data_IF_835392023609
#
_entry.id   IF_835392023609
#
_cell.length_a   1.000
_cell.length_b   1.000
_cell.length_c   1.000
_cell.angle_alpha   90.00
_cell.angle_beta   90.00
_cell.angle_gamma   90.00
#
_symmetry.space_group_name_H-M   'P 1'
#
loop_
_entity.id
_entity.type
_entity.pdbx_description
1 polymer ?
#
# COMPACT_ATOMS: atom_id res chain seq x y z
N UNK A 1 17.31 1.57 20.74
CA UNK A 1 16.45 0.59 20.45
C UNK A 1 15.08 1.41 20.56
N UNK A 2 14.34 1.49 19.05
CA UNK A 2 12.82 2.91 19.12
C UNK A 2 12.13 1.88 20.07
N UNK A 3 11.23 2.10 20.71
CA UNK A 3 10.19 1.17 21.54
C UNK A 3 9.11 1.32 20.47
N UNK A 4 9.37 0.06 19.78
CA UNK A 4 7.65 -0.25 18.41
C UNK A 4 6.51 0.06 19.79
N UNK A 5 5.47 0.62 19.59
CA UNK A 5 4.27 0.54 19.98
C UNK A 5 3.17 0.24 19.42
N UNK A 6 2.40 -0.75 19.54
CA UNK A 6 1.80 -1.67 18.85
C UNK A 6 0.77 -0.59 18.35
N UNK A 7 0.66 0.18 19.32
CA UNK A 7 -0.69 1.21 18.74
C UNK A 7 -0.13 2.07 17.53
N UNK A 8 1.00 2.46 17.63
CA UNK A 8 1.68 3.26 16.07
C UNK A 8 1.71 2.68 15.33
N UNK A 9 1.87 1.06 15.79
CA UNK A 9 1.60 -0.13 14.25
C UNK A 9 0.50 -0.33 13.50
N UNK A 10 -0.60 -0.16 14.31
CA UNK A 10 -1.57 -0.24 13.94
C UNK A 10 -2.54 1.04 13.01
N UNK A 11 -2.01 1.72 13.94
CA UNK A 11 -2.50 2.98 13.01
C UNK A 11 -1.60 3.56 11.37
N UNK A 12 -0.38 3.20 11.28
CA UNK A 12 0.30 3.12 10.08
C UNK A 12 0.11 2.04 9.16
N UNK A 13 -1.10 0.91 9.69
CA UNK A 13 -1.39 -0.14 8.91
C UNK A 13 -2.72 0.20 8.68
N UNK A 14 -3.71 1.25 8.97
CA UNK A 14 -4.81 1.87 8.68
C UNK A 14 -4.67 3.31 7.97
N UNK A 15 -3.44 3.69 8.19
CA UNK A 15 -3.28 4.98 7.43
C UNK A 15 -2.76 4.18 5.78
N UNK A 16 -2.14 3.33 5.73
CA UNK A 16 -1.59 2.42 4.78
C UNK A 16 -2.85 2.02 3.57
N UNK A 17 -3.55 1.42 4.15
CA UNK A 17 -4.46 0.75 3.78
C UNK A 17 -5.85 1.55 3.36
N UNK A 18 -6.26 2.33 4.30
CA UNK A 18 -7.21 3.07 4.16
C UNK A 18 -7.16 4.54 3.88
N UNK A 19 -6.29 5.34 3.91
CA UNK A 19 -5.72 6.32 4.17
C UNK A 19 -5.13 6.87 2.52
N UNK A 20 -4.18 5.53 2.39
CA UNK A 20 -3.39 5.50 0.32
C UNK A 20 -4.28 4.42 0.25
N UNK A 21 -5.37 3.72 0.24
CA UNK A 21 -5.88 2.94 -0.45
C UNK A 21 -5.13 1.89 -1.10
N UNK A 22 -4.03 1.84 -0.44
CA UNK A 22 -3.14 0.75 -0.62
C UNK A 22 -3.90 -0.85 -0.92
N UNK A 23 -3.34 -1.33 -2.20
CA UNK A 23 -4.22 -2.78 -2.42
C UNK A 23 -2.99 -3.98 -1.98
N UNK A 24 -2.92 -4.05 -0.41
CA UNK A 24 -1.91 -5.15 -0.10
C UNK A 24 -2.10 -6.95 -0.72
N UNK A 25 -1.79 -7.74 -1.61
CA UNK A 25 -1.71 -8.93 -2.15
C UNK A 25 -1.33 -10.17 -0.82
N UNK A 26 -0.63 -9.75 -0.15
CA UNK A 26 0.34 -10.21 0.73
C UNK A 26 1.29 -9.92 0.81
N UNK A 27 1.55 -10.00 2.95
CA UNK A 27 3.17 -9.32 2.92
C UNK A 27 3.70 -10.82 3.99
N UNK A 28 4.49 -11.35 3.26
CA UNK A 28 5.72 -12.14 3.30
C UNK A 28 6.71 -11.75 4.18
N UNK A 29 6.89 -12.53 5.66
CA UNK A 29 8.16 -12.32 6.21
C UNK A 29 9.00 -13.89 6.49
N UNK A 30 10.40 -13.73 6.19
CA UNK A 30 11.21 -14.63 5.95
C UNK A 30 11.71 -14.84 7.38
N UNK A 31 11.44 -15.46 8.25
CA UNK A 31 12.02 -15.74 9.72
C UNK A 31 12.59 -17.24 9.74
N UNK A 32 13.55 -17.81 10.91
CA UNK A 32 13.63 -18.72 11.02
C UNK A 32 12.80 -18.45 12.78
N UNK A 33 12.46 -17.57 13.30
CA UNK A 33 12.93 -17.44 15.06
C UNK A 33 10.96 -17.65 15.26
N UNK A 34 10.89 -18.37 16.05
CA UNK A 34 9.61 -18.73 16.54
C UNK A 34 8.98 -17.28 17.61
N UNK A 35 9.86 -16.56 18.10
CA UNK A 35 9.30 -15.25 18.88
C UNK A 35 8.62 -14.33 17.29
N UNK A 36 8.75 -14.62 16.34
CA UNK A 36 8.20 -14.03 14.92
C UNK A 36 7.04 -14.46 15.08
N UNK A 37 6.81 -15.65 15.43
CA UNK A 37 5.24 -16.16 14.80
C UNK A 37 4.40 -15.90 16.21
N UNK A 38 4.88 -15.65 17.01
CA UNK A 38 3.88 -15.20 18.47
C UNK A 38 3.53 -13.85 18.14
N UNK A 39 4.61 -12.96 17.89
CA UNK A 39 4.46 -11.53 17.84
C UNK A 39 3.45 -11.38 16.34
N UNK A 40 3.71 -12.20 15.56
CA UNK A 40 2.39 -11.48 14.29
C UNK A 40 1.43 -12.59 14.53
N UNK A 41 0.60 -13.31 15.17
CA UNK A 41 -0.16 -13.63 15.48
C UNK A 41 -1.27 -12.53 16.48
N UNK A 42 -0.02 -12.14 17.55
CA UNK A 42 -0.55 -10.73 18.34
C UNK A 42 -1.28 -9.60 17.61
N UNK A 43 -0.06 -9.37 16.84
CA UNK A 43 -0.15 -8.16 15.57
C UNK A 43 -1.67 -8.67 14.59
N UNK A 44 -2.28 -9.57 13.90
CA UNK A 44 -3.06 -10.54 13.44
C UNK A 44 -4.21 -10.45 14.23
N UNK A 45 -4.56 -10.43 15.66
CA UNK A 45 -5.46 -10.27 16.38
C UNK A 45 -5.71 -9.00 16.70
N UNK A 46 -5.07 -7.73 16.66
CA UNK A 46 -4.99 -6.40 16.40
C UNK A 46 -6.13 -5.88 15.11
N UNK A 47 -5.34 -6.74 13.82
CA UNK A 47 -5.95 -6.05 12.79
C UNK A 47 -7.19 -6.41 12.15
N UNK A 48 -8.07 -6.43 11.20
CA UNK A 48 -8.95 -6.78 10.69
C UNK A 48 -8.35 -8.03 9.39
N UNK A 49 -9.43 -9.72 9.83
CA UNK A 49 -9.13 -10.66 9.65
C UNK A 49 -8.79 -10.93 7.86
N UNK A 50 -9.31 -9.58 7.58
CA UNK A 50 -8.87 -9.47 5.51
C UNK A 50 -7.48 -9.09 5.50
N UNK A 51 -6.61 -8.18 6.59
CA UNK A 51 -4.96 -8.24 6.46
C UNK A 51 -4.53 -9.08 7.23
N UNK A 52 -5.27 -9.59 8.50
CA UNK A 52 -4.50 -10.62 9.25
C UNK A 52 -3.97 -12.12 8.21
N UNK A 53 -5.49 -12.11 7.29
CA UNK A 53 -5.26 -13.32 6.11
C UNK A 53 -3.93 -13.16 4.97
N UNK A 54 -3.51 -11.97 5.27
CA UNK A 54 -2.39 -11.78 3.92
C UNK A 54 -1.10 -11.69 4.60
N UNK A 55 -0.96 -11.65 5.68
CA UNK A 55 0.24 -11.78 6.77
C UNK A 55 0.93 -13.35 6.54
N UNK A 56 1.56 -13.95 5.88
CA UNK A 56 2.10 -15.29 5.73
C UNK A 56 3.93 -15.32 6.49
N UNK A 57 3.80 -15.66 7.39
CA UNK A 57 5.48 -16.05 7.93
C UNK A 57 6.15 -16.96 7.14
N UNK A 58 7.23 -17.27 6.29
CA UNK A 58 7.93 -18.23 5.70
C UNK A 58 9.01 -18.78 6.62
N UNK A 59 9.70 -20.17 6.35
CA UNK A 59 10.66 -19.98 7.70
C UNK A 59 12.03 -20.22 6.66
N UNK A 60 11.26 -20.87 5.63
CA UNK A 60 12.46 -21.40 4.39
C UNK A 60 11.90 -20.68 2.97
N UNK A 61 13.46 -20.05 2.29
CA UNK A 61 13.20 -19.47 0.99
C UNK A 61 12.31 -20.29 -0.19
N UNK A 62 12.49 -21.39 0.41
CA UNK A 62 11.69 -22.57 -0.96
C UNK A 62 10.28 -22.27 -0.59
N UNK A 63 9.65 -21.63 0.22
CA UNK A 63 8.25 -21.47 0.63
C UNK A 63 8.38 -20.06 0.12
N UNK A 64 9.17 -19.23 0.22
CA UNK A 64 9.09 -17.98 -0.58
C UNK A 64 8.88 -17.65 -1.60
N UNK A 65 10.03 -18.47 -2.37
CA UNK A 65 10.33 -19.10 -4.03
C UNK A 65 8.36 -19.56 -4.34
N UNK A 66 7.94 -19.81 -3.66
CA UNK A 66 6.44 -20.39 -4.28
C UNK A 66 5.40 -19.88 -4.55
N UNK A 67 5.74 -18.20 -3.58
CA UNK A 67 5.11 -17.01 -3.74
C UNK A 67 6.02 -16.20 -4.74
N UNK A 68 7.01 -16.14 -4.95
CA UNK A 68 7.35 -14.75 -5.69
C UNK A 68 8.93 -15.49 -6.53
N UNK A 69 8.86 -15.23 -7.65
CA UNK A 69 9.34 -15.59 -8.10
C UNK A 69 11.24 -15.01 -8.12
N UNK A 70 11.91 -15.62 -8.09
CA UNK A 70 13.74 -15.73 -7.55
C UNK A 70 13.88 -14.33 -8.76
N UNK A 71 13.80 -14.36 -9.75
CA UNK A 71 14.03 -12.89 -10.78
C UNK A 71 13.43 -11.86 -10.41
N UNK A 72 12.43 -11.57 -9.21
CA UNK A 72 12.23 -10.43 -9.12
C UNK A 72 12.47 -10.35 -7.46
N UNK A 73 13.51 -11.47 -7.04
CA UNK A 73 13.62 -11.00 -5.90
C UNK A 73 14.94 -9.93 -6.20
N UNK A 74 15.47 -9.38 -5.50
CA UNK A 74 17.05 -8.59 -6.07
C UNK A 74 18.18 -9.92 -5.37
N UNK A 75 19.14 -9.58 -6.28
CA UNK A 75 20.26 -11.03 -6.19
C UNK A 75 21.00 -11.02 -4.77
N UNK A 76 21.30 -10.16 -4.20
CA UNK A 76 21.44 -9.88 -2.80
C UNK A 76 20.93 -8.95 -1.81
N UNK A 77 20.51 -9.46 -0.45
CA UNK A 77 19.74 -7.90 0.32
C UNK A 77 20.65 -6.97 0.78
N UNK A 78 21.51 -6.29 -0.42
CA UNK A 78 22.57 -5.53 -0.40
C UNK A 78 22.72 -4.61 -1.19
N UNK A 79 22.93 -3.23 -0.54
CA UNK A 79 23.03 -1.86 -0.87
C UNK A 79 22.48 -1.25 -2.37
N UNK A 80 22.42 -2.15 -2.96
CA UNK A 80 22.32 -1.93 -4.46
C UNK A 80 20.98 -1.13 -4.74
N UNK A 81 19.83 -1.71 -3.97
CA UNK A 81 18.24 -1.06 -4.52
C UNK A 81 18.63 0.23 -3.67
N UNK A 82 19.21 0.34 -2.77
CA UNK A 82 19.48 1.95 -2.10
C UNK A 82 19.73 2.85 -3.17
N UNK A 83 21.15 2.17 -3.91
CA UNK A 83 21.61 2.88 -5.02
C UNK A 83 20.88 3.46 -6.45
N UNK A 84 20.25 2.01 -6.31
CA UNK A 84 19.03 2.35 -7.64
C UNK A 84 18.14 3.37 -7.27
N UNK A 85 17.27 3.33 -6.22
CA UNK A 85 16.79 3.93 -5.58
C UNK A 85 16.91 5.59 -5.27
N UNK A 86 18.36 5.65 -5.09
CA UNK A 86 19.24 7.20 -4.84
C UNK A 86 19.75 7.48 -6.08
N UNK A 87 19.65 7.03 -6.86
CA UNK A 87 20.55 7.19 -8.31
C UNK A 87 19.89 8.85 -8.48
N UNK A 88 20.46 9.58 -9.66
CA UNK A 88 20.46 10.75 -10.31
C UNK A 88 19.08 10.11 -11.21
N UNK A 89 19.21 9.13 -11.70
CA UNK A 89 18.05 8.80 -13.07
C UNK A 89 16.31 8.63 -12.24
N UNK A 90 16.69 7.53 -11.18
CA UNK A 90 15.47 7.74 -10.61
C UNK A 90 15.04 9.32 -9.93
N UNK A 91 15.57 10.12 -9.62
CA UNK A 91 15.33 11.16 -9.04
C UNK A 91 14.37 12.25 -10.26
N UNK A 92 14.98 12.13 -11.01
CA UNK A 92 14.84 12.73 -12.51
C UNK A 92 13.64 12.21 -12.79
N UNK A 93 13.11 10.94 -13.31
CA UNK A 93 11.93 10.38 -13.23
C UNK A 93 11.35 10.56 -12.17
N UNK A 94 11.53 10.81 -10.95
CA UNK A 94 10.45 11.39 -9.43
C UNK A 94 9.91 12.99 -9.90
N UNK A 95 11.12 13.64 -10.28
CA UNK A 95 10.97 15.11 -10.15
C UNK A 95 9.64 15.30 -11.82
N UNK A 96 9.88 14.69 -13.08
CA UNK A 96 9.04 14.16 -14.08
C UNK A 96 7.67 14.10 -13.45
N UNK A 97 7.19 12.74 -12.94
CA UNK A 97 6.50 12.61 -12.22
C UNK A 97 5.64 13.42 -11.01
N UNK A 98 6.40 14.10 -10.45
CA UNK A 98 5.84 15.05 -9.71
C UNK A 98 5.44 15.99 -10.67
N UNK A 99 5.98 16.17 -11.56
CA UNK A 99 5.67 17.72 -12.05
C UNK A 99 4.23 17.33 -13.32
N UNK A 100 4.11 16.12 -13.43
CA UNK A 100 2.89 15.61 -14.29
C UNK A 100 1.47 15.45 -13.17
N UNK A 101 1.57 15.98 -11.82
CA UNK A 101 0.67 15.90 -11.50
C UNK A 101 -1.01 16.63 -11.71
N UNK A 102 -1.92 16.47 -11.38
CA UNK A 102 -3.50 17.16 -11.74
C UNK A 102 -3.46 18.46 -10.73
N UNK A 103 -3.34 19.23 -11.68
CA UNK A 103 -3.41 21.17 -10.89
C UNK A 103 -5.12 20.88 -10.50
N UNK A 104 -4.73 20.85 -9.23
CA UNK A 104 -6.31 20.39 -8.46
C UNK A 104 -6.72 22.18 -8.30
N UNK A 105 -6.43 22.92 -8.71
CA UNK A 105 -6.68 24.69 -9.09
C UNK A 105 -7.99 24.31 -9.86
N UNK A 106 -8.09 23.66 -10.75
CA UNK A 106 -8.69 23.62 -11.65
C UNK A 106 -10.12 22.47 -12.00
N UNK A 107 -9.29 21.72 -10.93
CA UNK A 107 -10.75 20.91 -10.04
C UNK A 107 -12.14 21.61 -9.86
N UNK A 108 -13.12 21.17 -10.98
CA UNK A 108 -14.66 21.76 -10.60
C UNK A 108 -15.04 21.87 -9.54
N UNK A 109 -14.94 22.85 -8.48
CA UNK A 109 -15.92 22.88 -7.39
C UNK A 109 -17.33 22.15 -7.31
N UNK A 110 -17.68 21.10 -6.13
CA UNK A 110 -18.65 20.26 -6.56
C UNK A 110 -19.96 20.98 -6.19
N UNK A 111 -20.35 22.14 -7.56
CA UNK A 111 -20.93 22.96 -7.50
C UNK A 111 -22.51 21.79 -7.45
N UNK A 112 -23.11 21.60 -6.30
CA UNK A 112 -24.18 20.46 -6.32
C UNK A 112 -25.60 20.98 -7.06
N UNK A 113 -25.58 20.46 -7.91
CA UNK A 113 -26.69 20.55 -9.03
C UNK A 113 -28.06 20.24 -8.37
N UNK A 114 -28.89 20.82 -7.75
CA UNK A 114 -29.65 21.11 -7.74
C UNK A 114 -31.14 20.26 -8.40
N UNK A 115 -30.57 20.63 -9.30
CA UNK A 115 -31.72 19.96 -10.80
C UNK A 115 -31.26 18.21 -10.68
N UNK A 116 -30.01 18.08 -10.48
CA UNK A 116 -29.84 16.38 -10.75
C UNK A 116 -29.64 15.96 -9.62
N UNK A 117 -30.23 16.07 -8.57
CA UNK A 117 -29.79 15.07 -7.11
C UNK A 117 -28.82 15.29 -6.47
N UNK A 118 -28.27 16.74 -6.17
CA UNK A 118 -27.00 16.84 -5.78
C UNK A 118 -25.71 16.17 -6.42
N UNK A 119 -25.88 15.21 -7.86
CA UNK A 119 -24.79 14.62 -8.08
C UNK A 119 -23.96 15.62 -9.43
N UNK A 120 -22.60 15.82 -9.13
CA UNK A 120 -21.87 16.95 -9.87
C UNK A 120 -21.95 16.01 -11.21
N UNK A 121 -22.45 16.74 -12.41
CA UNK A 121 -21.71 16.24 -13.59
C UNK A 121 -23.37 17.06 -14.72
N UNK A 122 -23.39 16.61 -16.25
CA UNK A 122 -23.97 16.86 -17.29
C UNK A 122 -24.54 16.06 -17.43
N UNK A 123 -25.17 15.00 -16.71
CA UNK A 123 -26.36 14.28 -16.75
C UNK A 123 -27.38 14.76 -17.32
N UNK A 124 -27.91 14.30 -18.63
CA UNK A 124 -29.47 14.85 -18.95
C UNK A 124 -30.38 14.03 -18.54
N UNK A 125 -31.37 14.40 -17.94
CA UNK A 125 -32.59 13.51 -17.52
C UNK A 125 -33.37 13.17 -18.45
N UNK A 126 -33.29 11.40 -18.36
CA UNK A 126 -34.20 10.58 -19.76
C UNK A 126 -35.88 10.67 -18.98
N UNK A 127 -36.68 12.00 -19.19
CA UNK A 127 -37.82 11.79 -19.10
C UNK A 127 -38.84 10.18 -20.07
N UNK A 128 -39.38 9.49 -19.65
CA UNK A 128 -39.62 8.08 -20.09
C UNK A 128 -41.38 8.64 -19.95
N UNK A 129 -41.93 8.39 -20.78
CA UNK A 129 -43.59 9.05 -21.20
C UNK A 129 -44.20 7.21 -20.99
#
# INVERSE_FOLDING_TARGET
MSKINLVDLQQFVTISIEGFGTRVRGIHMLTQSKVIDIFVKTIKTMLSAKIGDRIHVQHDLAELHSVVDKECLPMEYEDDLLEAVCSNEHKKYLAEMKASKTDETLRTADKLNEQIMGLPGSFRTLTVD
#
